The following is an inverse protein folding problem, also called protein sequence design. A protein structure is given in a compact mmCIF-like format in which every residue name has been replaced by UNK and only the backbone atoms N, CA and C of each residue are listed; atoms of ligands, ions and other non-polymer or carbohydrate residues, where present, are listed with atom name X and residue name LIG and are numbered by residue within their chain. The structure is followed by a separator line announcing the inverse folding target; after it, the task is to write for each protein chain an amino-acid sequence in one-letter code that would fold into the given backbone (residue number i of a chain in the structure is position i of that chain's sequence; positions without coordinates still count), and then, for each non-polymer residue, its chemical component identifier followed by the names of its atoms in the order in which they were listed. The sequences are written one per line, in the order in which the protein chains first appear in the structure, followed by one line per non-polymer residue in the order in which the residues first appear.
data_IF_168504012508
#
_entry.id   IF_168504012508
#
_cell.length_a   1.000
_cell.length_b   1.000
_cell.length_c   1.000
_cell.angle_alpha   90.00
_cell.angle_beta   90.00
_cell.angle_gamma   90.00
#
_symmetry.space_group_name_H-M   'P 1'
#
loop_
_entity.id
_entity.type
_entity.pdbx_description
1 polymer ?
#
# COMPACT_ATOMS: atom_id res chain seq x y z
N UNK A 1 4.01 -22.86 -9.21
CA UNK A 1 2.25 -23.46 -9.55
C UNK A 1 2.57 -23.73 -7.80
N UNK A 2 1.40 -22.58 -6.85
CA UNK A 2 1.48 -22.87 -5.60
C UNK A 2 -0.56 -22.80 -5.45
N UNK A 3 -0.88 -23.92 -5.26
CA UNK A 3 -2.17 -23.74 -5.42
C UNK A 3 -3.14 -23.09 -4.44
N UNK A 4 -4.05 -22.40 -5.27
CA UNK A 4 -4.62 -21.07 -5.14
C UNK A 4 -6.34 -21.96 -4.59
N UNK A 5 -6.18 -22.28 -3.71
CA UNK A 5 -7.59 -23.03 -2.82
C UNK A 5 -7.59 -22.01 -1.78
N UNK A 6 -7.72 -20.47 -2.04
CA UNK A 6 -8.10 -19.81 -0.81
C UNK A 6 -9.58 -19.20 -1.02
N UNK A 7 -10.61 -20.22 -0.75
CA UNK A 7 -12.26 -19.48 -0.76
C UNK A 7 -12.37 -17.79 -0.23
N UNK A 8 -12.72 -17.24 -0.93
CA UNK A 8 -13.43 -15.42 -0.42
C UNK A 8 -14.80 -16.16 0.66
N UNK A 9 -13.88 -15.60 2.09
CA UNK A 9 -15.06 -15.63 2.87
C UNK A 9 -15.33 -14.03 3.04
N UNK A 10 -16.20 -13.56 2.17
CA UNK A 10 -16.72 -12.23 2.27
C UNK A 10 -17.66 -12.22 3.43
N UNK A 11 -17.53 -12.42 4.29
CA UNK A 11 -18.50 -12.85 5.72
C UNK A 11 -19.62 -11.94 5.79
N UNK A 12 -19.29 -10.82 5.14
CA UNK A 12 -20.14 -9.22 5.27
C UNK A 12 -20.02 -8.73 3.78
N UNK A 13 -20.90 -8.85 3.25
CA UNK A 13 -21.36 -7.78 1.90
C UNK A 13 -21.81 -6.59 2.10
N UNK A 14 -22.39 -6.47 3.23
CA UNK A 14 -22.65 -5.00 3.59
C UNK A 14 -21.75 -3.94 4.09
N UNK A 15 -20.34 -4.46 4.55
CA UNK A 15 -19.57 -4.06 4.86
C UNK A 15 -18.62 -3.91 3.15
N UNK A 16 -18.77 -4.41 2.69
CA UNK A 16 -18.05 -4.38 1.44
C UNK A 16 -18.75 -3.28 0.67
N UNK A 17 -20.23 -3.19 0.76
CA UNK A 17 -20.79 -2.23 -0.05
C UNK A 17 -20.23 -0.84 0.70
N UNK A 18 -20.43 -0.81 2.20
CA UNK A 18 -20.29 0.25 2.59
C UNK A 18 -18.55 1.15 2.26
N UNK A 19 -17.55 0.17 2.53
CA UNK A 19 -16.43 0.58 2.39
C UNK A 19 -16.32 0.91 0.75
N UNK A 20 -16.85 0.50 -0.06
CA UNK A 20 -17.52 0.86 -1.80
C UNK A 20 -17.71 1.78 -2.28
N UNK A 21 -19.01 2.07 -0.71
CA UNK A 21 -19.51 3.92 -1.24
C UNK A 21 -18.43 4.81 -0.85
N UNK A 22 -17.36 4.37 0.01
CA UNK A 22 -16.43 5.16 0.90
C UNK A 22 -15.22 5.41 -0.07
N UNK A 23 -14.69 4.22 -0.86
CA UNK A 23 -13.99 4.37 -1.82
C UNK A 23 -14.56 5.59 -3.10
N UNK A 24 -15.52 5.19 -3.55
CA UNK A 24 -16.33 6.36 -4.36
C UNK A 24 -16.64 7.90 -4.01
N UNK A 25 -16.27 7.95 -2.76
CA UNK A 25 -16.06 9.12 -2.19
C UNK A 25 -14.82 9.59 -2.01
N UNK A 26 -13.58 8.38 -2.05
CA UNK A 26 -12.00 9.34 -1.71
C UNK A 26 -12.17 9.51 -0.54
N UNK A 27 -12.84 8.31 0.31
CA UNK A 27 -12.35 8.28 1.87
C UNK A 27 -12.06 6.47 1.99
N UNK A 28 -10.84 6.91 3.05
CA UNK A 28 -10.23 4.66 3.21
C UNK A 28 -10.12 5.37 5.05
N UNK A 29 -10.08 4.14 5.87
CA UNK A 29 -9.08 4.04 6.99
C UNK A 29 -7.81 3.31 6.77
N UNK A 30 -6.69 3.23 8.02
CA UNK A 30 -5.74 2.74 7.87
C UNK A 30 -5.78 2.27 9.43
N UNK A 31 -6.76 0.81 9.41
CA UNK A 31 -6.95 0.42 10.95
C UNK A 31 -5.16 -0.82 11.34
N UNK A 32 -5.29 -0.77 12.78
CA UNK A 32 -4.62 -1.86 13.52
C UNK A 32 -5.09 -3.16 13.33
N UNK A 33 -4.63 -4.28 12.07
CA UNK A 33 -5.17 -5.16 12.96
C UNK A 33 -3.82 -6.63 12.86
N UNK A 34 -3.96 -7.71 13.23
CA UNK A 34 -2.84 -8.63 13.28
C UNK A 34 -3.25 -9.41 11.90
N UNK A 35 -1.75 -9.75 11.90
CA UNK A 35 -1.48 -10.17 10.23
C UNK A 35 -1.09 -8.94 9.31
N UNK A 36 -1.02 -7.54 9.74
CA UNK A 36 -1.33 -6.65 8.78
C UNK A 36 0.26 -5.42 9.34
N UNK A 37 1.29 -5.80 9.11
CA UNK A 37 2.15 -4.91 9.59
C UNK A 37 1.92 -3.49 9.23
N UNK A 38 1.79 -3.55 8.13
CA UNK A 38 1.69 -1.80 7.60
C UNK A 38 0.16 -0.69 7.86
N UNK A 39 -0.57 -1.95 8.48
CA UNK A 39 -2.58 -1.00 9.05
C UNK A 39 -3.03 -1.99 7.39
N UNK A 40 -4.12 -2.44 7.74
CA UNK A 40 -5.52 -2.51 7.10
C UNK A 40 -5.67 -1.62 6.55
N UNK A 41 -5.54 -1.03 5.13
CA UNK A 41 -6.34 -0.27 4.50
C UNK A 41 -7.57 -0.64 4.16
N UNK A 42 -8.86 0.23 4.13
CA UNK A 42 -10.24 -0.60 4.09
C UNK A 42 -10.70 -0.76 2.88
N UNK A 43 -10.42 0.14 1.72
CA UNK A 43 -10.17 -0.13 0.77
C UNK A 43 -10.05 -1.45 -0.29
N UNK A 44 -9.14 -2.72 0.59
CA UNK A 44 -8.90 -3.76 0.15
C UNK A 44 -9.87 -4.69 0.78
N UNK A 45 -11.04 -4.64 1.12
CA UNK A 45 -12.55 -4.96 1.04
C UNK A 45 -13.09 -4.86 -0.25
N UNK A 46 -13.25 -3.63 -0.96
CA UNK A 46 -13.29 -3.37 -2.35
C UNK A 46 -12.62 -3.90 -3.51
N UNK A 47 -11.17 -4.34 -3.38
CA UNK A 47 -10.24 -4.64 -4.27
C UNK A 47 -10.10 -5.95 -4.20
N UNK A 48 -10.44 -6.70 -2.76
CA UNK A 48 -10.74 -8.27 -2.81
C UNK A 48 -11.94 -8.92 -3.68
N UNK A 49 -12.96 -8.12 -3.62
CA UNK A 49 -14.17 -8.73 -4.37
C UNK A 49 -13.59 -8.18 -5.84
N UNK A 50 -13.20 -7.24 -6.47
CA UNK A 50 -12.77 -6.75 -7.71
C UNK A 50 -11.65 -7.57 -8.20
N UNK A 51 -10.77 -8.58 -7.38
CA UNK A 51 -9.62 -9.17 -7.94
C UNK A 51 -10.30 -10.79 -7.92
N UNK A 52 -11.20 -11.16 -7.14
CA UNK A 52 -11.73 -12.57 -6.53
C UNK A 52 -12.18 -13.15 -7.70
N UNK A 53 -11.67 -14.50 -7.74
CA UNK A 53 -12.75 -15.46 -8.47
C UNK A 53 -13.72 -16.32 -7.71
N UNK A 54 -15.01 -15.72 -8.65
CA UNK A 54 -16.19 -16.00 -7.84
C UNK A 54 -15.89 -17.63 -8.17
N UNK A 55 -16.80 -18.50 -6.79
CA UNK A 55 -16.45 -19.91 -6.78
C UNK A 55 -18.04 -20.35 -6.84
N UNK A 56 -19.26 -19.69 -6.32
CA UNK A 56 -20.20 -19.75 -6.12
C UNK A 56 -21.04 -18.16 -5.52
N UNK A 57 -22.14 -18.20 -6.31
CA UNK A 57 -22.77 -16.94 -6.19
C UNK A 57 -24.58 -16.89 -6.56
N UNK A 58 -25.12 -18.02 -5.50
CA UNK A 58 -26.41 -18.68 -5.75
C UNK A 58 -27.35 -17.19 -6.39
N UNK A 59 -27.11 -16.16 -5.09
CA UNK A 59 -28.03 -14.67 -5.52
C UNK A 59 -28.04 -13.77 -6.49
N UNK A 60 -26.64 -14.15 -6.87
CA UNK A 60 -25.76 -12.92 -8.08
C UNK A 60 -25.36 -11.75 -7.55
N UNK A 61 -25.29 -11.47 -6.11
CA UNK A 61 -24.79 -10.22 -5.70
C UNK A 61 -23.55 -9.84 -5.73
N UNK A 62 -22.71 -10.89 -5.57
CA UNK A 62 -21.08 -10.82 -5.62
C UNK A 62 -20.82 -10.68 -7.05
N UNK A 63 -21.45 -11.18 -7.79
CA UNK A 63 -21.22 -11.14 -9.51
C UNK A 63 -21.78 -9.59 -9.79
N UNK A 64 -22.35 -8.94 -9.15
CA UNK A 64 -22.93 -7.59 -9.34
C UNK A 64 -22.41 -6.89 -8.83
N UNK A 65 -21.48 -6.60 -7.49
CA UNK A 65 -20.76 -5.92 -6.54
C UNK A 65 -19.23 -6.18 -7.57
N UNK A 66 -18.73 -7.30 -7.83
CA UNK A 66 -17.13 -7.29 -8.29
C UNK A 66 -17.52 -6.75 -10.22
N UNK A 67 -18.69 -6.89 -10.61
CA UNK A 67 -18.66 -5.82 -11.61
C UNK A 67 -18.69 -4.53 -10.96
N UNK A 68 -19.45 -3.43 -10.01
CA UNK A 68 -18.96 -2.29 -9.60
C UNK A 68 -17.80 -2.13 -9.52
N UNK A 69 -16.99 -3.03 -8.41
CA UNK A 69 -15.52 -2.83 -8.03
C UNK A 69 -14.15 -3.11 -9.34
N UNK A 70 -14.80 -3.28 -10.32
CA UNK A 70 -14.12 -3.78 -11.48
C UNK A 70 -13.52 -2.62 -12.04
N UNK A 71 -14.16 -1.31 -11.87
CA UNK A 71 -13.66 0.14 -12.30
C UNK A 71 -12.97 0.55 -10.84
N UNK A 72 -11.79 1.24 -10.86
CA UNK A 72 -11.06 1.51 -9.75
C UNK A 72 -11.78 3.02 -10.11
N UNK A 73 -11.80 3.67 -8.58
CA UNK A 73 -12.58 4.61 -8.09
C UNK A 73 -11.77 6.00 -8.50
N UNK A 74 -11.67 7.17 -9.09
CA UNK A 74 -10.70 7.89 -9.12
C UNK A 74 -10.21 9.28 -8.11
N UNK A 75 -11.74 9.10 -7.26
CA UNK A 75 -11.14 9.93 -5.99
C UNK A 75 -10.53 8.95 -4.82
N UNK A 76 -10.50 7.55 -4.92
CA UNK A 76 -9.82 6.76 -3.99
C UNK A 76 -8.43 7.03 -4.43
N UNK A 77 -8.09 7.39 -5.76
CA UNK A 77 -6.62 7.48 -6.72
C UNK A 77 -6.38 8.40 -5.92
N UNK A 78 -7.25 9.54 -5.84
CA UNK A 78 -6.56 11.23 -5.60
C UNK A 78 -5.81 11.04 -4.15
N UNK A 79 -7.25 10.04 -3.65
CA UNK A 79 -7.27 10.47 -1.61
C UNK A 79 -6.00 9.83 -1.26
N UNK A 80 -5.09 8.20 -1.90
CA UNK A 80 -4.22 7.97 -1.97
C UNK A 80 -3.01 8.73 -2.47
N UNK A 81 -3.02 9.47 -3.53
CA UNK A 81 -1.89 10.21 -3.76
C UNK A 81 -2.07 11.14 -2.99
N UNK A 82 -2.77 11.76 -2.57
CA UNK A 82 -2.86 12.88 -1.63
C UNK A 82 -2.16 12.73 0.13
N UNK A 83 -2.55 11.31 0.24
CA UNK A 83 -2.22 10.71 1.26
C UNK A 83 -0.39 10.43 1.46
N UNK A 84 0.09 10.11 -0.18
CA UNK A 84 1.58 10.06 -0.21
C UNK A 84 2.57 11.26 1.23
N UNK A 85 1.80 12.49 1.29
CA UNK A 85 2.34 13.28 2.01
C UNK A 85 3.07 12.62 3.27
N UNK A 86 2.49 11.46 3.83
CA UNK A 86 2.68 11.19 4.92
C UNK A 86 4.25 10.08 5.25
N UNK A 87 4.65 9.78 3.79
CA UNK A 87 5.93 9.10 3.57
C UNK A 87 7.02 10.15 3.75
N UNK A 88 7.06 11.64 3.87
CA UNK A 88 7.81 12.68 3.72
C UNK A 88 8.10 12.67 5.16
N UNK A 89 7.25 12.48 5.98
CA UNK A 89 7.40 13.38 7.52
C UNK A 89 7.74 11.93 7.96
N UNK A 90 7.49 10.57 7.64
CA UNK A 90 7.93 9.59 8.13
C UNK A 90 9.75 9.42 7.99
N UNK A 91 10.00 10.10 6.94
CA UNK A 91 11.28 9.87 6.22
C UNK A 91 12.36 11.30 7.21
N UNK A 92 11.40 12.27 7.39
CA UNK A 92 12.08 13.29 8.50
C UNK A 92 11.97 12.88 9.85
N UNK A 93 11.24 12.17 10.52
CA UNK A 93 11.18 11.75 11.75
C UNK A 93 12.53 10.53 11.77
N UNK A 94 12.94 9.65 10.66
CA UNK A 94 13.55 8.79 10.59
C UNK A 94 15.49 9.23 11.05
N UNK A 95 14.98 10.60 10.16
CA UNK A 95 16.32 11.60 10.13
C UNK A 95 16.79 11.31 11.56
N UNK A 96 15.84 12.52 12.58
CA UNK A 96 16.44 12.36 13.90
C UNK A 96 16.75 11.58 14.21
N UNK A 97 15.91 10.20 14.45
CA UNK A 97 16.24 8.91 14.88
C UNK A 97 17.87 8.34 14.65
N UNK A 98 18.36 8.39 12.75
CA UNK A 98 19.44 8.33 12.52
C UNK A 98 20.20 8.94 13.57
N UNK A 99 20.60 10.30 13.88
CA UNK A 99 21.94 11.14 14.38
C UNK A 99 22.11 9.87 15.84
N UNK A 100 20.91 8.93 16.52
CA UNK A 100 20.99 8.57 17.82
C UNK A 100 21.27 7.19 17.28
N UNK A 101 21.75 6.82 16.40
CA UNK A 101 22.01 5.38 15.76
C UNK A 101 20.44 4.60 15.98
N UNK A 102 19.42 5.23 16.46
CA UNK A 102 17.99 4.17 16.67
C UNK A 102 17.79 3.53 15.10
N UNK A 103 18.37 2.09 14.98
CA UNK A 103 17.76 1.58 13.82
C UNK A 103 16.74 0.76 13.40
N UNK A 104 16.59 0.81 14.83
CA UNK A 104 14.99 -0.15 14.89
C UNK A 104 13.57 1.04 14.69
N UNK A 105 13.94 2.24 15.01
CA UNK A 105 12.71 3.15 14.94
C UNK A 105 12.66 3.95 13.60
N UNK A 106 14.45 3.83 12.91
CA UNK A 106 14.21 3.87 11.25
C UNK A 106 13.74 2.91 10.53
N UNK A 107 14.15 1.31 10.86
CA UNK A 107 13.44 0.76 10.27
C UNK A 107 11.61 0.91 10.11
N UNK A 108 11.53 0.97 11.14
CA UNK A 108 9.85 1.02 11.56
C UNK A 108 9.35 2.43 10.64
N UNK A 109 9.93 3.57 10.24
CA UNK A 109 9.69 4.34 9.77
C UNK A 109 9.35 4.12 7.97
N UNK A 110 10.98 3.34 7.89
CA UNK A 110 10.82 3.78 6.42
C UNK A 110 10.07 2.28 5.95
N UNK A 111 9.66 1.15 6.88
CA UNK A 111 8.95 0.21 6.28
C UNK A 111 7.46 0.71 5.99
N UNK A 112 6.79 2.27 7.09
CA UNK A 112 5.59 2.69 6.58
C UNK A 112 5.68 3.64 4.91
N UNK A 113 6.98 4.32 5.46
CA UNK A 113 6.96 5.37 4.11
C UNK A 113 6.98 4.01 2.72
N UNK A 114 7.36 3.15 2.68
CA UNK A 114 8.42 2.40 1.15
C UNK A 114 6.09 2.11 0.90
N UNK A 115 5.23 1.53 2.28
CA UNK A 115 3.76 0.77 1.77
C UNK A 115 2.85 2.09 1.81
N UNK A 116 3.31 3.62 2.23
CA UNK A 116 2.79 4.52 1.73
C UNK A 116 2.86 5.21 0.40
N UNK A 117 4.42 5.26 -0.50
CA UNK A 117 4.66 5.54 -1.66
C UNK A 117 3.31 4.31 -2.83
N UNK A 118 3.79 3.12 -1.84
CA UNK A 118 3.10 1.91 -2.89
C UNK A 118 1.94 2.24 -2.78
N UNK A 119 0.87 2.25 -1.89
CA UNK A 119 -0.50 3.10 -2.04
C UNK A 119 -0.75 4.10 -2.85
N UNK A 120 0.28 5.08 -3.31
CA UNK A 120 -0.51 6.31 -3.69
C UNK A 120 0.44 5.84 -5.65
N UNK A 121 1.23 4.89 -5.60
CA UNK A 121 1.52 4.49 -6.82
C UNK A 121 0.51 3.79 -7.51
N UNK A 122 0.14 2.72 -7.09
CA UNK A 122 -1.25 2.03 -7.21
C UNK A 122 -2.59 3.48 -7.33
N UNK A 123 -2.60 4.04 -6.07
CA UNK A 123 -3.67 4.69 -6.46
C UNK A 123 -3.68 5.72 -8.15
N UNK A 124 -2.81 6.10 -8.07
CA UNK A 124 -2.39 6.76 -9.61
C UNK A 124 -2.70 5.91 -10.66
N UNK A 125 -2.19 4.81 -10.86
CA UNK A 125 -2.15 3.88 -11.93
C UNK A 125 -3.68 3.37 -11.77
N UNK A 126 -4.65 3.56 -10.71
CA UNK A 126 -5.92 3.06 -10.67
C UNK A 126 -5.74 1.19 -10.37
N UNK A 127 -5.09 0.82 -9.85
CA UNK A 127 -4.77 -0.62 -9.65
C UNK A 127 -5.15 -0.81 -8.34
N UNK A 128 -5.87 -2.10 -7.87
CA UNK A 128 -5.99 -2.71 -6.47
C UNK A 128 -4.54 -2.72 -5.73
N UNK A 129 -4.39 -2.78 -4.30
CA UNK A 129 -3.80 -3.03 -3.81
C UNK A 129 -4.55 -3.56 -2.62
N UNK A 130 -4.43 -4.95 -2.56
CA UNK A 130 -5.10 -5.59 -1.18
C UNK A 130 -4.93 -5.83 0.08
N UNK A 131 -3.71 -6.52 -0.18
CA UNK A 131 -2.28 -6.48 1.15
C UNK A 131 -1.07 -5.83 1.10
N UNK A 132 -0.16 -5.96 2.03
CA UNK A 132 0.97 -5.78 1.82
C UNK A 132 2.23 -6.41 1.24
N UNK A 133 1.92 -8.20 1.21
CA UNK A 133 2.86 -8.90 0.32
C UNK A 133 3.13 -9.38 -0.60
N UNK A 134 4.31 -8.65 -0.87
CA UNK A 134 5.32 -8.51 -1.86
C UNK A 134 4.55 -7.35 -3.19
N UNK A 135 3.73 -5.86 -2.02
CA UNK A 135 3.39 -4.44 -2.39
C UNK A 135 4.56 -4.04 -3.16
N UNK A 136 5.70 -4.23 -3.08
CA UNK A 136 6.55 -3.41 -3.63
C UNK A 136 6.74 -3.96 -5.09
N UNK A 137 6.97 -5.54 -5.62
CA UNK A 137 7.22 -5.95 -6.36
C UNK A 137 6.07 -5.48 -7.20
N UNK A 138 4.85 -5.65 -6.54
CA UNK A 138 3.69 -4.98 -7.37
C UNK A 138 3.52 -3.56 -7.94
N UNK A 139 4.13 -2.64 -7.40
CA UNK A 139 4.11 -1.08 -7.29
C UNK A 139 5.17 -1.08 -8.45
N UNK A 140 6.28 -1.35 -8.27
CA UNK A 140 7.42 -1.39 -9.27
C UNK A 140 7.03 -1.74 -10.52
N UNK A 141 6.22 -2.81 -10.87
CA UNK A 141 5.87 -3.30 -12.14
C UNK A 141 4.25 -2.45 -12.82
N UNK A 142 3.94 -1.09 -11.89
CA UNK A 142 2.86 -0.11 -12.25
C UNK A 142 3.20 0.46 -13.19
N UNK A 143 2.20 1.14 -14.28
CA UNK A 143 3.02 2.30 -15.28
C UNK A 143 3.04 3.79 -14.35
N UNK A 144 4.19 4.43 -14.66
CA UNK A 144 4.64 5.70 -13.66
C UNK A 144 5.42 5.48 -12.64
N UNK A 145 5.66 4.14 -11.87
CA UNK A 145 6.74 3.77 -11.05
C UNK A 145 8.14 4.64 -11.36
N UNK A 146 8.69 5.27 -10.50
CA UNK A 146 9.95 5.54 -11.46
C UNK A 146 10.96 4.16 -11.49
N UNK A 147 12.22 4.56 -11.94
CA UNK A 147 13.25 3.47 -12.63
C UNK A 147 14.14 3.01 -11.28
N UNK A 148 14.20 1.72 -11.30
CA UNK A 148 14.35 0.87 -9.99
C UNK A 148 13.32 0.74 -9.00
N UNK A 149 12.69 1.85 -9.19
CA UNK A 149 11.54 1.23 -8.11
C UNK A 149 11.69 -0.24 -6.79
N UNK A 150 11.20 -0.89 -7.35
CA UNK A 150 11.66 -2.62 -6.80
C UNK A 150 12.65 -2.42 -6.16
N UNK A 151 13.74 -2.21 -6.96
CA UNK A 151 15.12 -2.77 -5.83
C UNK A 151 15.89 -1.75 -5.13
N UNK A 152 15.52 -0.01 -5.36
CA UNK A 152 15.83 0.90 -4.83
C UNK A 152 14.89 0.51 -3.17
N UNK A 153 13.24 0.52 -3.32
CA UNK A 153 12.97 0.18 -2.31
C UNK A 153 13.28 -1.26 -1.42
N UNK A 154 13.50 -2.03 -1.84
CA UNK A 154 14.14 -3.16 -1.47
C UNK A 154 15.44 -3.21 -0.28
N UNK A 155 16.35 -1.93 -1.04
CA UNK A 155 17.51 -2.11 -0.45
C UNK A 155 17.33 -1.06 0.90
N UNK A 156 16.03 -0.09 0.59
CA UNK A 156 16.13 0.55 2.20
C UNK A 156 15.82 0.03 2.96
N UNK A 157 14.96 -1.40 2.54
CA UNK A 157 14.23 -2.38 4.34
C UNK A 157 15.37 -3.40 4.01
N UNK A 158 15.92 -3.53 3.23
CA UNK A 158 17.15 -5.38 3.12
C UNK A 158 18.41 -4.64 3.88
N UNK A 159 18.87 -3.30 4.22
CA UNK A 159 20.06 -2.90 5.42
C UNK A 159 19.47 -1.62 5.15
N UNK A 160 19.29 -1.25 6.45
CA UNK A 160 18.45 -0.13 7.40
C UNK A 160 19.62 0.59 7.70
N UNK A 161 20.69 0.43 8.25
CA UNK A 161 22.06 1.04 8.68
C UNK A 161 21.98 0.38 10.38
N UNK A 162 23.35 0.90 10.47
CA UNK A 162 23.81 0.14 12.10
C UNK A 162 24.65 1.40 12.97
N UNK A 163 25.15 2.54 11.96
CA UNK A 163 25.98 3.70 12.37
C UNK A 163 25.03 4.75 11.80
N UNK A 164 25.11 5.78 12.70
CA UNK A 164 24.71 7.18 12.46
C UNK A 164 24.95 7.62 10.44
N UNK A 165 25.98 7.14 10.61
CA UNK A 165 26.39 7.53 8.95
C UNK A 165 25.34 6.72 8.33
N UNK A 166 25.40 5.23 7.80
CA UNK A 166 24.29 4.44 7.60
C UNK A 166 23.42 4.43 7.32
N UNK A 167 22.74 4.84 8.56
CA UNK A 167 21.31 5.32 8.85
C UNK A 167 20.83 6.83 7.38
N UNK A 168 22.08 7.62 8.03
CA UNK A 168 21.70 8.99 7.19
C UNK A 168 21.53 9.05 5.88
N UNK A 169 22.63 7.86 5.34
CA UNK A 169 22.70 7.48 3.89
C UNK A 169 21.29 7.00 3.41
N UNK A 170 20.74 5.73 4.09
CA UNK A 170 19.43 5.10 3.95
C UNK A 170 18.92 6.23 3.65
N UNK A 171 18.15 7.05 4.66
CA UNK A 171 17.16 8.25 5.04
C UNK A 171 17.40 9.12 3.92
N UNK A 172 19.02 9.83 3.42
CA UNK A 172 18.59 10.11 2.50
C UNK A 172 18.51 9.67 0.62
N UNK A 173 18.76 8.07 0.71
CA UNK A 173 17.70 7.38 -0.07
C UNK A 173 16.91 7.48 -0.10
N UNK A 174 15.83 7.29 0.66
CA UNK A 174 14.53 7.35 1.46
C UNK A 174 14.00 8.40 0.20
N UNK A 175 14.24 9.60 1.01
CA UNK A 175 14.16 11.02 0.57
C UNK A 175 13.96 11.17 -0.84
N UNK A 176 15.32 11.19 -1.93
CA UNK A 176 15.30 10.81 -2.99
C UNK A 176 13.72 9.44 -3.65
N UNK A 177 13.66 8.38 -2.86
CA UNK A 177 12.63 7.86 -3.57
C UNK A 177 11.08 8.16 -3.26
N UNK A 178 11.09 9.19 -2.55
CA UNK A 178 9.63 9.72 -1.92
C UNK A 178 9.49 11.35 -2.79
N UNK A 179 10.66 12.07 -3.50
CA UNK A 179 10.27 13.01 -4.37
C UNK A 179 10.42 12.59 -5.84
N UNK A 180 10.62 10.72 -5.91
CA UNK A 180 10.38 10.54 -7.59
C UNK A 180 9.03 10.05 -8.01
N UNK A 181 8.55 9.55 -6.46
CA UNK A 181 6.97 8.87 -6.79
C UNK A 181 6.12 10.19 -6.38
N UNK A 182 6.39 11.20 -5.78
CA UNK A 182 5.05 11.82 -5.46
C UNK A 182 4.92 13.14 -6.28
N UNK A 183 6.48 13.43 -6.53
CA UNK A 183 6.94 14.64 -7.71
C UNK A 183 6.16 14.51 -9.19
#
# INVERSE_FOLDING_TARGET
MIDAELAARICDLDRVRRTWADCRAGRYEVGVQPGHPLGFYSHAYAGEVALCRVLADPTGELAALRAETAAYPPALGEALRGGGWEAGFLVDNAAKAASAGDSGYVAGCLFRAVGVLVQALHGRAGRWLVNEKGMIASAGRLPGAPPDFTSRAQALLGSVGRTPEELAATVDAARRLVADVLG
#
